data_IF_641849408550
#
_entry.id   IF_641849408550
#
_cell.length_a   1.000
_cell.length_b   1.000
_cell.length_c   1.000
_cell.angle_alpha   90.00
_cell.angle_beta   90.00
_cell.angle_gamma   90.00
#
_symmetry.space_group_name_H-M   'P 1'
#
loop_
_entity.id
_entity.type
_entity.pdbx_description
1 polymer ?
#
# COMPACT_ATOMS: atom_id res chain seq x y z
N UNK A 1 13.67 4.80 -6.64
CA UNK A 1 12.31 4.29 -6.67
C UNK A 1 12.87 2.80 -8.14
N UNK A 2 12.48 3.59 -8.96
CA UNK A 2 12.73 2.85 -10.04
C UNK A 2 13.85 3.11 -10.85
N UNK A 3 14.87 3.26 -10.67
CA UNK A 3 15.97 3.24 -10.83
C UNK A 3 17.21 3.49 -9.55
N UNK A 4 17.52 1.88 -9.40
CA UNK A 4 19.04 1.54 -8.51
C UNK A 4 19.99 0.07 -9.30
N UNK A 5 21.09 0.66 -8.49
CA UNK A 5 22.55 -0.22 -8.93
C UNK A 5 22.76 -0.55 -7.96
N UNK A 6 23.27 -2.32 -7.89
CA UNK A 6 24.31 -2.93 -7.24
C UNK A 6 25.68 -2.50 -7.34
N UNK A 7 26.12 -2.54 -6.09
CA UNK A 7 27.57 -2.66 -5.82
C UNK A 7 28.18 -3.38 -4.75
N UNK A 8 29.10 -4.33 -5.60
CA UNK A 8 29.58 -5.46 -4.93
C UNK A 8 30.99 -4.79 -3.98
N UNK A 9 31.22 -5.13 -2.76
CA UNK A 9 32.64 -4.13 -2.07
C UNK A 9 33.54 -5.93 -1.94
N UNK A 10 34.59 -5.92 -2.05
CA UNK A 10 35.76 -6.96 -1.59
C UNK A 10 36.25 -6.75 -0.61
N UNK A 11 35.65 -7.51 0.25
CA UNK A 11 36.79 -6.80 2.01
C UNK A 11 38.10 -6.81 2.02
N UNK A 12 38.88 -7.89 1.35
CA UNK A 12 39.92 -7.66 1.27
C UNK A 12 40.75 -6.86 0.16
N UNK A 13 40.78 -7.17 -0.96
CA UNK A 13 41.21 -5.84 -1.78
C UNK A 13 40.61 -4.52 -1.54
N UNK A 14 39.51 -4.48 -1.06
CA UNK A 14 39.09 -2.81 -0.53
C UNK A 14 38.42 -2.36 -1.97
N UNK A 15 38.35 -2.71 -2.77
CA UNK A 15 37.54 -2.58 -3.87
C UNK A 15 36.45 -2.39 -4.00
N UNK A 16 35.25 -1.46 -4.53
CA UNK A 16 34.18 -1.60 -4.75
C UNK A 16 33.62 -1.27 -6.26
N UNK A 17 33.29 -2.15 -6.60
CA UNK A 17 32.38 -2.86 -8.23
C UNK A 17 31.23 -2.09 -8.60
N UNK A 18 30.64 -1.62 -9.52
CA UNK A 18 29.20 -1.25 -9.83
C UNK A 18 29.32 -2.32 -10.90
N UNK A 19 27.97 -3.72 -10.20
CA UNK A 19 27.94 -4.76 -11.35
C UNK A 19 26.73 -4.76 -11.93
N UNK A 20 25.64 -3.59 -11.79
CA UNK A 20 24.42 -3.16 -12.35
C UNK A 20 24.01 -2.03 -13.31
N UNK A 21 25.56 -1.61 -13.76
CA UNK A 21 25.24 -0.33 -14.83
C UNK A 21 24.55 -0.26 -16.15
N UNK A 22 23.61 0.24 -16.02
CA UNK A 22 22.79 0.92 -16.70
C UNK A 22 22.29 1.91 -17.28
N UNK A 23 21.52 2.36 -18.65
CA UNK A 23 20.79 3.85 -18.68
C UNK A 23 19.19 3.31 -18.60
N UNK A 24 18.89 4.10 -18.51
CA UNK A 24 16.97 4.66 -18.16
C UNK A 24 16.71 3.51 -16.59
N UNK A 25 15.59 3.82 -16.56
CA UNK A 25 15.21 3.31 -15.27
C UNK A 25 14.70 1.66 -14.87
N UNK A 26 15.25 1.06 -14.68
CA UNK A 26 15.68 0.01 -13.99
C UNK A 26 16.00 -0.30 -12.59
N UNK A 27 15.28 -0.98 -11.98
CA UNK A 27 15.49 -1.47 -10.13
C UNK A 27 16.25 -2.84 -10.34
N UNK A 28 17.40 -2.66 -9.63
CA UNK A 28 18.32 -3.60 -8.94
C UNK A 28 17.98 -3.45 -7.16
N UNK A 29 18.00 -5.11 -7.09
CA UNK A 29 18.15 -5.11 -5.50
C UNK A 29 18.76 -6.31 -5.36
N UNK A 30 19.68 -6.31 -4.35
CA UNK A 30 20.76 -7.68 -4.02
C UNK A 30 19.51 -8.41 -3.16
N UNK A 31 19.15 -9.93 -3.64
CA UNK A 31 18.69 -10.79 -2.98
C UNK A 31 19.23 -11.70 -2.01
N UNK A 32 20.25 -12.56 -2.13
CA UNK A 32 20.92 -12.94 -1.76
C UNK A 32 22.35 -13.80 -2.51
N UNK A 33 23.39 -14.19 -1.18
CA UNK A 33 24.31 -15.16 -1.96
C UNK A 33 24.08 -16.38 -1.75
N UNK A 34 24.95 -17.40 -2.79
CA UNK A 34 24.90 -18.90 -3.01
C UNK A 34 25.78 -19.20 -1.49
N UNK A 35 25.06 -20.29 -1.13
CA UNK A 35 26.41 -21.03 0.19
C UNK A 35 27.75 -21.01 0.13
N UNK A 36 28.38 -21.41 -0.95
CA UNK A 36 29.75 -20.99 -1.25
C UNK A 36 29.83 -19.69 -1.96
N UNK A 37 29.49 -18.58 -1.82
CA UNK A 37 29.70 -17.13 -1.80
C UNK A 37 30.12 -16.87 -3.41
N UNK A 38 29.89 -17.70 -4.15
CA UNK A 38 30.10 -18.05 -5.51
C UNK A 38 29.71 -16.54 -6.77
N UNK A 39 27.80 -17.18 -6.48
CA UNK A 39 27.02 -16.49 -6.89
C UNK A 39 26.19 -15.40 -5.76
N UNK A 40 25.89 -14.23 -6.58
CA UNK A 40 25.08 -13.33 -5.81
C UNK A 40 23.39 -13.36 -6.75
N UNK A 41 22.46 -13.25 -6.14
CA UNK A 41 21.18 -13.33 -6.64
C UNK A 41 20.77 -12.04 -6.56
N UNK A 42 20.20 -11.59 -7.55
CA UNK A 42 19.73 -10.15 -7.55
C UNK A 42 18.38 -10.23 -8.52
N UNK A 43 17.10 -9.22 -8.01
CA UNK A 43 16.00 -8.81 -8.82
C UNK A 43 16.02 -7.85 -9.63
N UNK A 44 15.57 -7.92 -10.37
CA UNK A 44 15.25 -6.74 -11.38
C UNK A 44 14.23 -6.89 -12.29
N UNK A 45 13.58 -5.82 -12.69
CA UNK A 45 12.73 -5.01 -13.59
C UNK A 45 13.06 -4.95 -15.07
N UNK A 46 14.67 -5.39 -15.30
CA UNK A 46 15.14 -4.86 -16.49
C UNK A 46 14.47 -5.54 -17.51
N UNK A 47 13.54 -5.17 -18.93
CA UNK A 47 13.17 -5.72 -20.22
C UNK A 47 12.11 -6.42 -19.61
N UNK A 48 10.77 -5.64 -18.79
CA UNK A 48 9.90 -7.13 -17.57
C UNK A 48 9.19 -5.82 -16.80
N UNK A 49 7.46 -6.62 -16.71
CA UNK A 49 7.10 -5.83 -15.89
C UNK A 49 6.99 -5.99 -14.60
N UNK A 50 7.47 -7.01 -14.42
CA UNK A 50 7.80 -8.00 -12.88
C UNK A 50 9.07 -7.84 -12.58
N UNK A 51 9.55 -7.46 -11.31
CA UNK A 51 10.79 -8.32 -10.80
C UNK A 51 10.76 -9.51 -11.02
N UNK A 52 11.82 -9.97 -11.36
CA UNK A 52 12.02 -11.14 -11.55
C UNK A 52 13.71 -11.64 -10.98
N UNK A 53 14.11 -12.73 -10.84
CA UNK A 53 15.73 -13.29 -10.46
C UNK A 53 16.66 -13.17 -11.70
N UNK A 54 17.91 -12.65 -11.23
CA UNK A 54 19.26 -13.17 -11.98
C UNK A 54 20.24 -13.93 -10.81
N UNK A 55 20.81 -14.58 -11.79
CA UNK A 55 22.23 -15.16 -10.91
C UNK A 55 23.67 -14.43 -11.71
N UNK A 56 24.17 -13.79 -10.67
CA UNK A 56 25.38 -13.45 -10.77
C UNK A 56 26.53 -14.04 -10.76
N UNK A 57 27.59 -14.44 -11.39
CA UNK A 57 28.67 -15.29 -11.25
C UNK A 57 29.51 -14.27 -11.24
N UNK A 58 30.50 -14.08 -9.70
CA UNK A 58 31.28 -13.37 -9.56
C UNK A 58 32.61 -13.29 -9.71
N UNK A 59 33.14 -14.43 -10.17
CA UNK A 59 34.46 -14.60 -10.13
C UNK A 59 34.30 -14.58 -12.10
N UNK A 60 33.37 -14.42 -12.83
CA UNK A 60 33.24 -14.34 -14.64
C UNK A 60 32.91 -13.12 -14.76
N UNK A 61 31.49 -12.15 -13.71
CA UNK A 61 30.46 -11.44 -14.12
C UNK A 61 29.27 -11.82 -14.92
N UNK A 62 29.55 -13.09 -15.29
CA UNK A 62 28.51 -13.91 -16.08
C UNK A 62 26.92 -13.61 -15.54
N UNK A 63 26.09 -13.46 -16.32
CA UNK A 63 24.77 -13.14 -16.18
C UNK A 63 23.59 -14.30 -16.40
N UNK A 64 22.55 -14.70 -15.72
CA UNK A 64 21.65 -15.70 -16.51
C UNK A 64 20.28 -14.99 -15.40
N UNK A 65 19.21 -15.20 -16.38
CA UNK A 65 18.11 -15.57 -15.65
C UNK A 65 17.65 -16.62 -15.32
N UNK A 66 17.73 -16.77 -13.50
CA UNK A 66 17.23 -17.72 -12.75
C UNK A 66 15.80 -18.24 -12.89
N UNK A 67 14.85 -17.28 -12.39
CA UNK A 67 13.75 -17.55 -12.32
C UNK A 67 12.72 -16.06 -12.89
N UNK A 68 11.83 -16.60 -13.40
CA UNK A 68 10.69 -15.40 -13.34
C UNK A 68 9.35 -15.97 -13.27
N UNK A 69 8.45 -15.24 -12.64
CA UNK A 69 6.94 -15.37 -11.93
C UNK A 69 6.44 -14.43 -13.05
N UNK A 70 4.72 -14.73 -13.15
CA UNK A 70 3.70 -13.73 -13.59
C UNK A 70 3.46 -12.38 -12.90
N UNK A 71 4.46 -12.34 -11.20
CA UNK A 71 4.23 -10.89 -10.49
C UNK A 71 5.35 -10.80 -9.70
N UNK A 72 5.30 -10.07 -9.46
CA UNK A 72 6.86 -9.88 -8.79
C UNK A 72 7.46 -10.58 -7.68
N UNK A 73 8.95 -10.99 -8.23
CA UNK A 73 9.34 -11.85 -6.90
C UNK A 73 9.81 -10.96 -5.89
N UNK A 74 9.33 -10.56 -5.11
CA UNK A 74 9.72 -9.50 -3.60
C UNK A 74 10.81 -10.01 -3.11
N UNK A 75 11.11 -11.39 -2.66
CA UNK A 75 12.38 -11.87 -1.78
C UNK A 75 13.10 -12.87 -2.23
N UNK A 76 14.22 -13.06 -2.18
CA UNK A 76 14.49 -14.92 -2.13
C UNK A 76 15.60 -14.69 -1.34
N UNK A 77 15.78 -15.78 -0.82
CA UNK A 77 16.68 -16.63 0.19
C UNK A 77 16.86 -17.64 0.41
N UNK A 78 18.24 -18.65 0.61
CA UNK A 78 18.45 -20.05 0.44
C UNK A 78 18.32 -20.19 2.49
N UNK A 79 17.72 -21.43 2.78
CA UNK A 79 17.78 -22.27 3.86
C UNK A 79 19.61 -22.09 4.17
N UNK A 80 20.16 -22.42 5.36
CA UNK A 80 21.62 -22.42 6.21
C UNK A 80 22.29 -23.28 4.82
N UNK A 81 22.48 -24.73 4.78
CA UNK A 81 22.66 -25.37 3.51
C UNK A 81 22.66 -25.06 2.13
N UNK A 82 21.36 -24.53 2.34
CA UNK A 82 21.02 -24.02 0.33
C UNK A 82 20.68 -25.33 0.12
N UNK A 83 19.98 -26.70 1.03
CA UNK A 83 18.88 -27.20 1.03
C UNK A 83 17.39 -26.96 0.13
N UNK A 84 17.10 -25.64 0.42
CA UNK A 84 15.56 -25.10 0.34
C UNK A 84 16.69 -23.38 -0.19
N UNK A 85 15.26 -23.01 -1.26
CA UNK A 85 15.28 -21.55 -1.64
C UNK A 85 13.42 -21.09 -1.08
N UNK A 86 13.81 -20.19 -1.02
CA UNK A 86 12.30 -19.42 -0.45
C UNK A 86 12.01 -18.24 -1.38
N UNK A 87 11.03 -18.58 -2.15
CA UNK A 87 10.09 -17.12 -3.09
C UNK A 87 9.27 -16.67 -2.49
N UNK A 88 9.45 -15.07 -1.83
CA UNK A 88 8.02 -14.44 -1.89
C UNK A 88 7.42 -13.79 -2.98
N UNK A 89 6.53 -13.70 -3.23
CA UNK A 89 5.82 -13.42 -4.86
C UNK A 89 4.75 -12.39 -4.13
N UNK A 90 5.03 -11.16 -4.43
CA UNK A 90 3.59 -10.37 -4.52
C UNK A 90 2.84 -10.46 -5.81
N UNK A 91 1.61 -11.25 -5.30
CA UNK A 91 0.57 -11.76 -6.28
C UNK A 91 -0.59 -10.94 -5.96
N UNK A 92 -1.11 -10.64 -6.65
CA UNK A 92 -2.49 -9.48 -6.50
C UNK A 92 -2.95 -9.75 -5.52
N UNK A 93 -2.29 -8.30 -4.39
CA UNK A 93 -2.25 -7.82 -3.52
C UNK A 93 -2.11 -8.69 -1.93
N UNK A 94 -1.54 -9.76 -2.29
CA UNK A 94 -1.18 -10.98 -1.45
C UNK A 94 0.49 -11.29 -1.81
N UNK A 95 0.67 -11.90 -0.70
CA UNK A 95 2.17 -12.75 -0.61
C UNK A 95 1.99 -14.00 -0.31
N UNK A 96 2.51 -14.84 -2.01
CA UNK A 96 2.59 -15.85 -1.67
C UNK A 96 4.03 -16.72 -1.76
N UNK A 97 3.87 -17.93 -1.24
CA UNK A 97 5.36 -18.69 -0.68
C UNK A 97 5.53 -19.85 -1.86
N UNK A 98 6.51 -19.92 -2.16
CA UNK A 98 6.86 -21.48 -3.16
C UNK A 98 8.18 -21.40 -2.10
N UNK A 99 8.47 -22.62 -1.92
CA UNK A 99 9.67 -23.17 -1.47
C UNK A 99 10.34 -24.27 -2.28
N UNK A 100 11.47 -24.69 -2.81
CA UNK A 100 11.97 -25.30 -3.67
C UNK A 100 12.97 -26.15 -3.04
N UNK A 101 13.20 -27.52 -3.17
CA UNK A 101 14.40 -28.32 -2.76
C UNK A 101 15.34 -27.97 -3.90
N UNK A 102 16.77 -27.16 -3.80
CA UNK A 102 17.58 -26.94 -4.94
C UNK A 102 18.35 -28.06 -5.72
N UNK A 103 18.09 -29.78 -4.64
CA UNK A 103 18.81 -30.54 -5.68
C UNK A 103 17.94 -31.08 -6.47
N UNK A 104 16.52 -31.05 -6.34
CA UNK A 104 16.11 -31.55 -7.36
C UNK A 104 15.48 -30.28 -8.21
N UNK A 105 15.09 -29.24 -7.80
CA UNK A 105 14.53 -27.74 -8.60
C UNK A 105 12.93 -27.93 -8.42
N UNK A 106 12.30 -28.89 -7.76
CA UNK A 106 11.59 -29.16 -7.41
C UNK A 106 10.42 -28.36 -6.35
N UNK A 107 9.61 -27.29 -6.38
CA UNK A 107 8.84 -27.28 -5.55
C UNK A 107 8.06 -28.27 -4.40
N UNK A 108 8.41 -27.81 -3.29
CA UNK A 108 7.90 -28.83 -2.16
C UNK A 108 6.53 -27.95 -1.97
N UNK A 109 5.37 -29.44 -1.95
CA UNK A 109 4.01 -28.81 -0.85
C UNK A 109 4.23 -27.37 0.27
N UNK A 110 3.82 -26.46 0.29
CA UNK A 110 3.51 -25.89 1.25
C UNK A 110 2.10 -25.83 1.98
N UNK A 111 1.80 -25.82 3.17
CA UNK A 111 0.36 -25.95 4.00
C UNK A 111 -0.70 -24.97 3.05
N UNK A 112 -1.63 -25.71 3.06
CA UNK A 112 -2.83 -25.23 2.43
C UNK A 112 -3.38 -23.96 3.71
N UNK A 113 -3.02 -22.33 3.37
CA UNK A 113 -3.54 -21.79 4.49
C UNK A 113 -4.49 -20.83 3.85
N UNK A 114 -5.41 -20.24 4.80
CA UNK A 114 -6.37 -19.23 4.26
C UNK A 114 -6.06 -18.44 3.68
N UNK A 115 -7.03 -17.32 2.88
CA UNK A 115 -6.83 -16.85 2.40
C UNK A 115 -5.75 -15.35 3.25
N UNK A 116 -4.58 -14.67 2.77
CA UNK A 116 -4.02 -13.76 3.28
C UNK A 116 -2.20 -13.84 3.14
N UNK A 117 -1.68 -13.14 3.58
CA UNK A 117 -0.54 -12.79 3.81
C UNK A 117 0.23 -14.01 4.39
N UNK A 118 1.50 -14.26 3.49
CA UNK A 118 2.40 -14.77 4.94
C UNK A 118 3.97 -14.19 4.39
N UNK A 119 4.18 -13.91 5.94
CA UNK A 119 5.65 -12.80 6.09
C UNK A 119 6.84 -13.79 6.47
N UNK A 120 7.67 -12.90 6.66
CA UNK A 120 8.73 -13.75 7.54
C UNK A 120 9.07 -14.96 7.79
N UNK A 121 9.02 -15.87 6.54
CA UNK A 121 9.14 -17.15 5.96
C UNK A 121 10.89 -17.25 6.95
N UNK A 122 10.62 -18.30 8.30
CA UNK A 122 12.83 -18.86 8.33
C UNK A 122 11.89 -20.44 8.60
N UNK A 123 13.65 -20.71 7.64
CA UNK A 123 14.15 -22.11 8.32
C UNK A 123 14.86 -22.55 9.19
N UNK A 124 14.58 -23.50 9.99
CA UNK A 124 15.69 -23.85 11.18
C UNK A 124 16.59 -24.46 10.55
N UNK A 125 17.90 -24.06 11.48
CA UNK A 125 18.77 -24.22 11.09
C UNK A 125 19.26 -26.44 11.07
N UNK A 126 18.15 -27.20 11.39
CA UNK A 126 18.30 -28.12 11.13
C UNK A 126 17.39 -28.31 9.54
N UNK A 127 17.02 -27.81 9.05
CA UNK A 127 16.27 -28.03 8.12
C UNK A 127 15.40 -28.41 7.89
N UNK A 128 14.57 -28.99 8.82
CA UNK A 128 13.53 -29.68 9.43
C UNK A 128 12.03 -28.83 9.58
N UNK A 129 12.38 -28.23 9.80
CA UNK A 129 11.23 -26.93 10.50
C UNK A 129 11.03 -25.38 9.96
N UNK A 130 9.96 -25.03 9.67
CA UNK A 130 9.66 -23.30 9.04
C UNK A 130 9.07 -22.81 10.01
N UNK A 131 9.17 -21.67 10.19
CA UNK A 131 8.40 -20.97 10.57
C UNK A 131 7.68 -19.81 9.93
N UNK A 132 6.38 -19.32 10.02
CA UNK A 132 6.25 -17.79 9.21
C UNK A 132 4.95 -16.95 10.07
N UNK A 133 4.69 -15.92 9.80
CA UNK A 133 3.78 -15.27 9.90
C UNK A 133 2.62 -15.49 9.15
N UNK A 134 1.38 -15.75 9.22
CA UNK A 134 0.24 -15.51 8.20
C UNK A 134 -0.67 -14.49 9.09
N UNK A 135 -1.43 -14.12 8.45
CA UNK A 135 -3.15 -12.96 8.45
C UNK A 135 -3.75 -12.72 7.32
N UNK A 136 -4.59 -12.91 7.11
CA UNK A 136 -5.43 -12.24 6.32
C UNK A 136 -7.13 -11.29 7.13
N UNK A 137 -7.75 -11.08 5.87
CA UNK A 137 -8.58 -9.83 6.78
C UNK A 137 -9.28 -9.89 8.08
N UNK A 138 -9.83 -11.11 8.43
CA UNK A 138 -10.35 -11.14 9.71
C UNK A 138 -9.43 -11.97 10.68
N UNK A 139 -8.06 -11.58 10.60
CA UNK A 139 -7.17 -12.50 11.46
C UNK A 139 -5.92 -11.63 11.24
N UNK A 140 -5.51 -10.76 12.26
CA UNK A 140 -3.82 -10.12 12.65
C UNK A 140 -2.91 -11.31 11.92
N UNK A 141 -1.88 -11.16 11.69
CA UNK A 141 -1.00 -11.95 11.85
C UNK A 141 -0.37 -12.66 12.94
N UNK A 142 -0.49 -14.05 12.95
CA UNK A 142 0.08 -14.81 13.75
C UNK A 142 1.29 -15.86 13.09
N UNK A 143 1.98 -16.49 14.23
CA UNK A 143 3.27 -16.96 14.14
C UNK A 143 2.70 -18.62 14.19
N UNK A 144 3.47 -19.51 13.08
CA UNK A 144 2.79 -20.56 12.60
C UNK A 144 4.26 -21.00 12.86
N UNK A 145 4.30 -22.60 13.08
CA UNK A 145 5.41 -23.69 12.66
C UNK A 145 5.18 -24.70 11.35
N UNK A 146 5.72 -24.83 10.76
CA UNK A 146 5.47 -26.61 9.96
C UNK A 146 6.46 -27.19 9.57
N UNK A 147 6.63 -28.33 9.72
CA UNK A 147 7.69 -29.77 9.05
C UNK A 147 7.66 -30.26 7.54
N UNK A 148 8.79 -29.56 7.10
CA UNK A 148 8.92 -28.92 5.72
C UNK A 148 8.49 -30.57 5.02
N UNK A 149 7.93 -30.48 4.24
CA UNK A 149 6.98 -31.55 3.44
C UNK A 149 6.07 -32.36 3.78
N UNK A 150 5.55 -31.71 5.21
CA UNK A 150 4.56 -32.34 5.55
C UNK A 150 3.13 -31.54 5.23
N UNK A 151 2.01 -31.35 5.47
CA UNK A 151 1.01 -31.05 5.26
C UNK A 151 0.54 -30.21 6.25
N UNK A 152 0.70 -30.58 7.87
CA UNK A 152 0.40 -30.05 8.67
C UNK A 152 1.21 -29.08 9.16
N UNK A 153 0.72 -27.77 10.21
CA UNK A 153 1.11 -26.74 10.58
C UNK A 153 0.24 -26.60 11.98
N UNK A 154 1.44 -25.74 12.84
CA UNK A 154 0.94 -25.50 14.28
C UNK A 154 1.11 -23.89 14.59
N UNK A 155 0.03 -23.26 14.56
CA UNK A 155 -0.25 -21.74 15.35
C UNK A 155 -0.04 -21.73 16.53
N UNK A 156 1.11 -20.92 16.68
CA UNK A 156 2.05 -20.62 17.94
C UNK A 156 1.23 -19.41 18.65
N UNK A 157 1.06 -18.49 17.82
CA UNK A 157 0.25 -17.38 18.93
C UNK A 157 -1.39 -17.13 18.37
N UNK A 158 -1.78 -16.50 18.93
CA UNK A 158 -2.95 -15.55 18.94
C UNK A 158 -3.44 -14.63 19.42
N UNK A 159 -3.26 -13.66 18.35
CA UNK A 159 -2.73 -11.59 18.55
C UNK A 159 -4.32 -11.60 18.33
N UNK A 160 -5.10 -11.93 18.05
CA UNK A 160 -7.15 -11.47 18.19
C UNK A 160 -6.73 -11.35 19.33
N UNK A 161 -7.60 -10.18 19.45
CA UNK A 161 -8.49 -10.02 21.04
C UNK A 161 -9.67 -11.01 21.65
N UNK A 162 -9.46 -11.82 22.50
CA UNK A 162 -10.33 -12.86 22.91
C UNK A 162 -12.23 -12.27 22.52
N UNK A 163 -12.29 -11.10 23.02
CA UNK A 163 -13.90 -10.31 23.29
C UNK A 163 -14.06 -9.92 21.55
N UNK A 164 -13.40 -9.75 21.03
CA UNK A 164 -13.88 -9.84 19.06
C UNK A 164 -14.38 -11.27 18.80
N UNK A 165 -15.60 -11.17 18.35
CA UNK A 165 -15.99 -12.93 17.44
C UNK A 165 -16.16 -12.09 16.00
N UNK A 166 -15.11 -13.51 15.34
CA UNK A 166 -14.20 -12.92 14.06
C UNK A 166 -15.91 -13.48 13.56
N UNK A 167 -16.76 -13.77 13.35
CA UNK A 167 -18.23 -13.96 12.52
C UNK A 167 -18.25 -12.42 12.08
N UNK A 168 -18.10 -11.24 13.10
CA UNK A 168 -18.04 -9.62 12.94
C UNK A 168 -17.35 -9.17 11.85
N UNK A 169 -16.55 -10.21 11.32
CA UNK A 169 -15.28 -9.30 10.60
C UNK A 169 -15.75 -9.51 9.07
N UNK A 170 -15.59 -8.40 8.53
CA UNK A 170 -15.54 -8.34 7.21
C UNK A 170 -14.39 -9.27 6.40
N UNK A 171 -14.80 -10.60 5.59
CA UNK A 171 -13.83 -11.25 4.57
C UNK A 171 -13.34 -9.54 3.77
N UNK A 172 -12.30 -10.26 2.96
CA UNK A 172 -11.60 -9.52 1.82
C UNK A 172 -11.92 -9.79 0.34
N UNK A 173 -11.52 -9.41 -0.76
CA UNK A 173 -12.35 -9.78 -1.62
C UNK A 173 -11.71 -9.16 -2.88
N UNK A 174 -10.35 -9.96 -3.61
CA UNK A 174 -9.63 -9.09 -4.39
C UNK A 174 -10.42 -9.04 -5.98
N UNK A 175 -10.92 -7.60 -6.22
CA UNK A 175 -11.58 -7.34 -7.50
C UNK A 175 -11.35 -6.81 -8.33
N UNK A 176 -12.15 -6.38 -9.69
CA UNK A 176 -11.43 -5.56 -10.65
C UNK A 176 -12.85 -4.79 -10.86
N UNK A 177 -12.34 -3.48 -11.19
CA UNK A 177 -13.31 -2.55 -11.94
C UNK A 177 -13.11 -1.77 -13.16
N UNK A 178 -14.03 -1.13 -13.98
CA UNK A 178 -13.60 -0.19 -15.08
C UNK A 178 -13.47 1.09 -14.58
N UNK A 179 -12.44 1.58 -14.54
CA UNK A 179 -12.33 2.88 -14.81
C UNK A 179 -12.71 3.76 -15.90
N UNK A 180 -13.05 5.04 -16.21
CA UNK A 180 -13.06 5.87 -16.52
C UNK A 180 -13.02 5.76 -18.54
N UNK A 181 -11.83 5.50 -18.65
CA UNK A 181 -11.15 5.17 -19.59
C UNK A 181 -10.96 3.80 -20.39
N UNK A 182 -12.02 2.90 -19.59
CA UNK A 182 -11.82 1.33 -19.56
C UNK A 182 -11.17 0.37 -18.84
N UNK A 183 -10.16 0.87 -18.32
CA UNK A 183 -8.76 0.43 -17.97
C UNK A 183 -9.45 -0.55 -16.81
N UNK A 184 -9.03 -1.64 -16.39
CA UNK A 184 -9.58 -2.35 -15.28
C UNK A 184 -7.92 -2.12 -14.31
N UNK A 185 -9.11 -1.39 -13.30
CA UNK A 185 -8.26 -1.08 -11.73
C UNK A 185 -8.49 -2.33 -10.72
N UNK A 186 -7.81 -2.64 -9.87
CA UNK A 186 -7.42 -3.86 -9.09
C UNK A 186 -7.89 -2.96 -7.68
N UNK A 187 -8.71 -3.65 -7.06
CA UNK A 187 -9.28 -3.09 -5.57
C UNK A 187 -9.29 -4.58 -4.47
N UNK A 188 -9.47 -3.86 -3.28
CA UNK A 188 -9.61 -4.74 -2.31
C UNK A 188 -11.01 -4.56 -1.50
N UNK A 189 -11.82 -5.16 -1.77
CA UNK A 189 -12.98 -4.73 -1.48
C UNK A 189 -13.25 -5.26 -0.01
N UNK A 190 -14.23 -4.72 0.66
CA UNK A 190 -13.98 -5.13 2.14
C UNK A 190 -16.32 -5.46 2.65
N UNK A 191 -16.74 -5.90 1.98
CA UNK A 191 -18.46 -6.04 2.13
C UNK A 191 -19.01 -6.29 4.03
N UNK A 192 -19.52 -5.34 4.55
CA UNK A 192 -20.01 -5.82 5.61
C UNK A 192 -21.00 -6.94 5.72
N UNK A 193 -20.71 -8.14 7.33
CA UNK A 193 -20.91 -9.41 7.23
C UNK A 193 -22.94 -9.69 7.24
N UNK A 194 -23.17 -8.57 7.64
CA UNK A 194 -24.99 -8.57 7.85
C UNK A 194 -25.67 -7.88 6.64
N UNK A 195 -25.09 -7.43 5.48
CA UNK A 195 -25.75 -6.71 4.25
C UNK A 195 -26.48 -8.14 4.34
N UNK A 196 -27.73 -7.65 3.82
CA UNK A 196 -29.10 -8.49 3.18
C UNK A 196 -29.24 -7.59 2.11
N UNK A 197 -30.37 -8.51 1.36
CA UNK A 197 -30.63 -8.09 0.08
C UNK A 197 -31.83 -7.28 0.15
N UNK A 198 -31.49 -5.75 -0.68
CA UNK A 198 -32.80 -4.69 -0.42
C UNK A 198 -32.18 -3.73 0.48
N UNK A 199 -31.25 -3.68 1.30
CA UNK A 199 -30.58 -2.36 2.07
C UNK A 199 -30.17 -1.53 0.92
N UNK A 200 -29.53 -0.50 1.82
CA UNK A 200 -29.15 0.43 1.15
C UNK A 200 -27.80 1.09 2.17
N UNK A 201 -26.94 0.44 2.42
CA UNK A 201 -25.80 0.82 3.29
C UNK A 201 -25.24 2.32 2.81
N UNK A 202 -24.16 2.97 3.05
CA UNK A 202 -23.25 3.37 3.34
C UNK A 202 -21.75 3.07 2.63
N UNK A 203 -21.10 3.43 1.94
CA UNK A 203 -19.85 2.94 1.39
C UNK A 203 -18.44 3.96 1.40
N UNK A 204 -17.41 3.54 1.83
CA UNK A 204 -16.17 4.27 1.64
C UNK A 204 -14.68 4.01 0.15
N UNK A 205 -14.54 4.67 -0.32
CA UNK A 205 -13.09 4.63 -1.45
C UNK A 205 -12.16 5.15 -0.38
N UNK A 206 -11.61 4.01 -0.40
CA UNK A 206 -10.10 4.22 0.54
C UNK A 206 -9.24 4.37 0.24
N UNK A 207 -8.38 4.79 -0.06
CA UNK A 207 -6.84 5.47 -1.24
C UNK A 207 -5.53 5.38 -0.07
N UNK A 208 -4.70 4.09 -0.25
CA UNK A 208 -3.50 4.21 0.14
C UNK A 208 -2.51 5.20 -0.07
N UNK A 209 -1.89 5.29 0.92
CA UNK A 209 -0.10 6.14 0.97
C UNK A 209 0.76 5.86 -0.15
N UNK A 210 1.40 6.98 -0.08
CA UNK A 210 2.64 6.45 -1.23
C UNK A 210 3.12 7.76 -1.72
N UNK A 211 3.26 8.37 -2.77
CA UNK A 211 2.43 7.53 -4.09
C UNK A 211 3.24 6.71 -3.98
N UNK A 212 2.16 5.56 -4.86
CA UNK A 212 2.67 4.19 -5.31
C UNK A 212 2.58 3.07 -4.29
N UNK A 213 2.08 2.96 -3.53
CA UNK A 213 1.58 2.03 -2.80
C UNK A 213 1.02 1.32 -2.89
N UNK A 214 0.63 0.20 -1.96
CA UNK A 214 -0.57 -0.97 -2.50
C UNK A 214 -1.46 -1.45 -1.48
N UNK A 215 -3.07 -1.08 -1.81
CA UNK A 215 -4.08 -1.79 -1.33
C UNK A 215 -4.01 -3.03 -0.91
N UNK A 216 -3.92 -3.83 -0.12
CA UNK A 216 -3.25 -5.44 0.47
C UNK A 216 -4.57 -6.08 1.15
N UNK A 217 -4.52 -6.96 0.85
CA UNK A 217 -5.37 -8.26 1.55
C UNK A 217 -4.91 -8.04 3.33
N UNK A 218 -5.16 -8.03 4.19
CA UNK A 218 -4.85 -7.96 5.23
C UNK A 218 -6.05 -7.32 6.63
N UNK A 219 -5.25 -8.10 8.07
CA UNK A 219 -6.14 -7.23 8.71
C UNK A 219 -5.99 -5.50 8.73
N UNK A 220 -6.85 -4.87 9.03
CA UNK A 220 -6.68 -3.20 8.99
C UNK A 220 -7.92 -3.37 10.03
N UNK A 221 -7.51 -2.98 10.95
CA UNK A 221 -8.34 -2.42 12.59
C UNK A 221 -9.22 -1.39 12.13
N UNK A 222 -9.05 -0.41 11.44
CA UNK A 222 -9.93 1.01 11.12
C UNK A 222 -10.77 0.34 10.23
N UNK A 223 -10.21 -0.69 8.89
CA UNK A 223 -11.57 -0.91 7.77
C UNK A 223 -12.20 -2.00 8.81
N UNK A 224 -11.71 -2.61 9.20
CA UNK A 224 -12.83 -3.56 9.85
C UNK A 224 -13.70 -2.99 10.71
N UNK A 225 -13.37 -2.09 11.69
CA UNK A 225 -14.64 -1.17 12.93
C UNK A 225 -15.34 -0.47 11.88
N UNK A 226 -14.95 0.17 10.75
CA UNK A 226 -16.14 0.66 9.79
C UNK A 226 -16.55 -0.39 8.92
N UNK A 227 -16.42 -1.76 9.04
CA UNK A 227 -17.34 -2.66 8.24
C UNK A 227 -18.36 -3.21 9.54
N UNK A 228 -17.59 -3.48 10.37
CA UNK A 228 -18.40 -3.30 11.36
C UNK A 228 -19.31 -2.43 11.93
N UNK A 229 -19.52 -1.52 11.76
CA UNK A 229 -20.65 -0.65 11.65
C UNK A 229 -21.22 -0.14 10.21
N UNK A 230 -21.27 -1.06 9.33
CA UNK A 230 -22.27 -1.61 8.36
C UNK A 230 -21.95 -0.19 6.77
N UNK A 231 -20.59 -0.04 6.69
CA UNK A 231 -19.63 0.57 5.99
C UNK A 231 -19.12 -0.67 4.66
N UNK A 232 -19.49 -0.50 3.80
CA UNK A 232 -18.93 -1.57 3.01
C UNK A 232 -17.69 -0.34 2.63
N UNK A 233 -16.58 -0.59 2.32
CA UNK A 233 -14.86 -0.20 1.96
C UNK A 233 -14.38 -0.84 0.70
N UNK A 234 -14.30 -0.11 -0.40
CA UNK A 234 -12.99 -0.13 -1.64
C UNK A 234 -12.10 0.61 -1.38
N UNK A 235 -10.84 -0.86 -1.07
CA UNK A 235 -9.69 -0.41 -0.84
C UNK A 235 -8.90 -0.18 -2.38
N UNK A 236 -8.55 0.68 -3.26
CA UNK A 236 -8.48 0.98 -4.33
C UNK A 236 -6.64 0.68 -4.34
N UNK A 237 -6.46 0.38 -5.84
CA UNK A 237 -5.28 0.15 -6.51
C UNK A 237 -5.33 0.94 -7.41
N UNK A 238 -5.41 2.44 -7.67
CA UNK A 238 -5.60 3.22 -9.08
C UNK A 238 -4.29 3.04 -9.03
N UNK A 239 -4.56 3.69 -10.77
CA UNK A 239 -3.39 3.91 -11.58
C UNK A 239 -1.96 4.24 -11.16
N UNK A 240 -0.41 4.10 -10.71
CA UNK A 240 0.56 4.42 -9.95
C UNK A 240 0.65 3.05 -8.61
N UNK A 241 -0.27 2.79 -8.83
CA UNK A 241 -0.18 1.27 -7.79
C UNK A 241 0.81 0.42 -7.71
N UNK A 242 1.90 0.13 -6.85
CA UNK A 242 2.96 -0.95 -7.14
C UNK A 242 2.29 -2.62 -7.17
N UNK A 243 3.07 -3.19 -7.75
CA UNK A 243 2.75 -4.70 -7.63
C UNK A 243 1.63 -5.04 -8.88
N UNK A 244 1.64 -4.37 -9.90
CA UNK A 244 0.75 -4.78 -11.00
C UNK A 244 1.61 -4.39 -12.33
N UNK A 245 2.56 -4.57 -12.40
CA UNK A 245 3.72 -3.99 -13.49
C UNK A 245 4.11 -2.89 -13.05
N UNK A 246 5.43 -2.61 -14.20
CA UNK A 246 6.25 -1.42 -14.36
C UNK A 246 5.47 -0.42 -14.88
N UNK A 247 4.63 -0.96 -15.94
CA UNK A 247 4.24 0.28 -17.02
C UNK A 247 2.82 0.48 -15.87
N UNK A 248 1.95 -0.04 -14.52
CA UNK A 248 1.02 0.86 -14.64
C UNK A 248 1.22 1.46 -13.39
N UNK A 249 2.18 0.87 -12.85
CA UNK A 249 2.88 1.48 -11.39
C UNK A 249 3.52 3.30 -12.18
N UNK A 250 3.92 3.47 -13.42
CA UNK A 250 4.31 4.74 -13.56
C UNK A 250 3.14 5.77 -14.83
N UNK A 251 1.95 4.98 -14.66
CA UNK A 251 0.93 5.67 -15.12
C UNK A 251 0.26 7.07 -14.59
N UNK A 252 0.64 7.83 -13.26
CA UNK A 252 0.61 8.60 -12.42
C UNK A 252 1.76 9.63 -12.20
N UNK A 253 2.97 8.94 -12.90
CA UNK A 253 4.26 10.17 -13.07
C UNK A 253 3.71 11.70 -13.62
N UNK A 254 4.03 12.47 -13.10
CA UNK A 254 3.81 13.91 -13.45
C UNK A 254 2.18 14.04 -13.89
N UNK A 255 1.23 13.39 -13.31
CA UNK A 255 0.01 13.45 -14.28
C UNK A 255 -1.22 13.19 -12.78
N UNK A 256 -0.54 13.23 -11.28
CA UNK A 256 -1.11 13.36 -10.34
C UNK A 256 -2.67 14.15 -9.44
N UNK A 257 -3.35 13.71 -9.44
CA UNK A 257 -4.69 14.44 -8.99
C UNK A 257 -5.40 14.06 -10.43
N UNK A 258 -5.12 13.58 -11.54
CA UNK A 258 -5.86 13.50 -12.91
C UNK A 258 -6.61 11.94 -12.99
N UNK A 259 -6.07 11.19 -14.01
CA UNK A 259 -6.53 9.42 -14.28
C UNK A 259 -6.16 8.93 -12.96
N UNK A 260 -5.22 8.55 -11.86
CA UNK A 260 -5.18 8.43 -10.69
C UNK A 260 -6.28 8.67 -9.43
N UNK A 261 -7.15 9.80 -9.91
CA UNK A 261 -7.91 10.49 -8.76
C UNK A 261 -9.24 9.70 -9.67
N UNK A 262 -9.71 9.88 -11.31
CA UNK A 262 -10.45 9.44 -11.58
C UNK A 262 -10.85 7.70 -12.06
N UNK A 263 -9.96 7.04 -11.42
CA UNK A 263 -9.90 6.00 -11.34
C UNK A 263 -10.69 5.26 -9.76
N UNK A 264 -10.92 6.68 -9.03
CA UNK A 264 -11.39 6.83 -7.34
C UNK A 264 -12.59 7.07 -7.92
N UNK A 265 -12.63 8.17 -8.42
CA UNK A 265 -14.28 8.34 -9.01
C UNK A 265 -15.20 7.34 -9.50
N UNK A 266 -14.44 6.24 -10.28
CA UNK A 266 -14.99 5.76 -10.94
C UNK A 266 -15.16 4.04 -10.23
N UNK A 267 -14.58 3.88 -8.85
CA UNK A 267 -14.80 2.86 -7.73
C UNK A 267 -16.30 3.21 -7.20
N UNK A 268 -16.71 4.17 -7.33
CA UNK A 268 -18.60 4.39 -7.11
C UNK A 268 -19.35 3.55 -7.94
N UNK A 269 -19.46 3.35 -9.37
CA UNK A 269 -19.92 2.54 -10.43
C UNK A 269 -19.59 0.86 -9.93
N UNK A 270 -18.57 0.52 -9.49
CA UNK A 270 -18.28 -0.52 -9.12
C UNK A 270 -19.27 -1.00 -7.45
N UNK A 271 -19.32 0.10 -6.58
CA UNK A 271 -19.97 0.05 -5.30
C UNK A 271 -21.66 -0.04 -5.41
N UNK A 272 -22.00 0.82 -6.39
CA UNK A 272 -23.34 1.50 -6.91
C UNK A 272 -24.16 -0.01 -7.38
N UNK A 273 -23.22 -0.73 -8.56
CA UNK A 273 -23.37 -2.03 -9.26
C UNK A 273 -24.07 -3.21 -7.87
N UNK A 274 -22.84 -3.09 -7.08
CA UNK A 274 -23.49 -4.35 -6.00
C UNK A 274 -25.04 -4.45 -5.36
N UNK A 275 -25.67 -3.40 -5.72
CA UNK A 275 -27.28 -3.03 -5.40
C UNK A 275 -27.61 -2.52 -3.97
N UNK A 276 -26.62 -2.38 -3.09
CA UNK A 276 -27.00 -2.32 -1.84
C UNK A 276 -26.27 -1.59 -1.18
N UNK A 277 -25.06 -0.33 -2.26
CA UNK A 277 -25.22 0.34 -1.74
C UNK A 277 -26.33 1.45 -2.09
N UNK A 278 -26.09 2.51 -1.24
CA UNK A 278 -26.81 4.01 -1.43
C UNK A 278 -25.26 5.20 -2.33
N UNK A 279 -26.13 5.30 -3.40
CA UNK A 279 -25.22 5.98 -4.21
C UNK A 279 -24.94 7.73 -3.42
N UNK A 280 -26.27 8.64 -2.62
CA UNK A 280 -25.70 9.32 -2.10
C UNK A 280 -24.97 9.03 -0.66
N UNK A 281 -24.21 8.02 -0.49
CA UNK A 281 -23.95 8.07 0.88
C UNK A 281 -22.46 7.38 0.60
N UNK A 282 -21.61 7.72 -0.16
CA UNK A 282 -20.22 7.26 -0.41
C UNK A 282 -19.27 8.40 -0.36
N UNK A 283 -18.51 8.41 0.61
CA UNK A 283 -17.32 9.04 0.87
C UNK A 283 -15.91 8.25 0.83
N UNK A 284 -15.11 9.18 0.68
CA UNK A 284 -13.51 9.30 0.91
C UNK A 284 -12.65 9.13 1.83
N UNK A 285 -11.57 8.20 2.03
CA UNK A 285 -10.98 8.06 3.18
C UNK A 285 -9.60 7.82 2.41
N UNK A 286 -8.55 8.12 2.72
CA UNK A 286 -7.13 8.30 2.98
C UNK A 286 -6.12 8.85 3.76
N UNK A 287 -5.01 8.24 4.10
CA UNK A 287 -3.71 8.95 4.31
C UNK A 287 -2.25 8.65 3.82
N UNK A 288 -2.05 10.23 3.96
CA UNK A 288 -0.64 10.46 3.16
C UNK A 288 -0.98 10.79 1.85
N UNK A 289 -0.43 10.21 0.91
CA UNK A 289 -0.75 10.27 -0.26
C UNK A 289 -2.36 9.86 -0.63
N UNK A 290 -2.93 8.90 -0.03
CA UNK A 290 -4.66 8.72 0.29
C UNK A 290 -4.90 10.25 0.83
N UNK A 291 -4.22 10.63 1.55
CA UNK A 291 -5.11 11.63 2.51
C UNK A 291 -5.03 12.97 1.45
N UNK A 292 -4.14 13.16 0.74
CA UNK A 292 -3.73 13.87 -0.88
C UNK A 292 -5.19 13.76 -2.10
N UNK A 293 -5.27 12.53 -1.57
CA UNK A 293 -6.52 12.07 -2.97
C UNK A 293 -7.74 12.38 -2.31
N UNK A 294 -7.48 12.31 -1.08
CA UNK A 294 -9.06 12.96 -0.60
C UNK A 294 -9.04 14.42 -0.64
N UNK A 295 -8.39 14.81 -0.28
CA UNK A 295 -8.62 16.52 -0.52
C UNK A 295 -8.67 17.20 -2.28
N UNK A 296 -7.79 16.34 -3.15
CA UNK A 296 -7.66 16.17 -4.32
C UNK A 296 -9.43 16.11 -4.92
N UNK A 297 -9.92 15.00 -4.16
CA UNK A 297 -11.57 14.58 -4.69
C UNK A 297 -12.56 15.79 -4.25
N UNK A 298 -12.30 16.28 -2.61
CA UNK A 298 -13.33 17.48 -2.62
C UNK A 298 -13.12 18.76 -3.19
N UNK A 299 -11.46 18.90 -3.79
CA UNK A 299 -11.41 20.31 -4.32
C UNK A 299 -11.56 20.24 -6.02
N UNK A 300 -11.43 18.94 -6.71
CA UNK A 300 -11.57 18.78 -8.31
C UNK A 300 -12.52 18.41 -8.70
N UNK A 301 -12.66 17.22 -7.67
CA UNK A 301 -14.38 16.60 -8.27
C UNK A 301 -15.49 16.98 -6.88
N UNK A 302 -15.34 18.17 -6.71
CA UNK A 302 -16.55 18.65 -5.49
C UNK A 302 -17.66 17.43 -5.38
N UNK A 303 -18.20 17.28 -6.48
CA UNK A 303 -19.86 16.92 -6.16
C UNK A 303 -19.92 15.34 -5.92
N UNK A 304 -18.38 14.37 -5.92
CA UNK A 304 -18.32 13.12 -6.75
C UNK A 304 -18.62 12.61 -5.15
N UNK A 305 -17.91 13.02 -3.94
CA UNK A 305 -18.05 12.43 -2.55
C UNK A 305 -19.03 12.81 -1.68
N UNK A 306 -19.86 12.70 -0.95
CA UNK A 306 -20.74 13.09 0.10
C UNK A 306 -19.90 13.78 1.63
N UNK A 307 -18.34 13.39 1.31
CA UNK A 307 -17.43 13.42 3.08
C UNK A 307 -16.45 12.74 2.60
N UNK A 308 -15.12 13.69 3.01
CA UNK A 308 -14.35 13.00 2.86
C UNK A 308 -13.30 12.98 4.32
N UNK A 309 -12.72 11.91 4.78
CA UNK A 309 -11.69 11.91 5.67
C UNK A 309 -9.99 11.60 5.30
N UNK A 310 -9.52 12.86 5.68
CA UNK A 310 -8.21 13.31 4.80
C UNK A 310 -7.25 12.78 6.60
N UNK A 311 -6.38 11.52 6.72
CA UNK A 311 -5.32 11.37 7.98
C UNK A 311 -4.08 11.58 6.95
N UNK A 312 -3.84 13.01 7.79
CA UNK A 312 -1.83 13.51 7.55
C UNK A 312 -1.87 13.53 5.86
N UNK A 313 -2.53 14.25 4.98
CA UNK A 313 -2.63 14.06 3.78
C UNK A 313 -1.62 15.38 3.42
N UNK A 314 -0.95 15.42 2.63
CA UNK A 314 -0.21 16.61 1.75
C UNK A 314 -1.18 17.50 0.53
N UNK A 315 -1.31 18.87 1.20
CA UNK A 315 -2.25 19.43 0.32
C UNK A 315 -1.52 20.87 -0.62
N UNK A 316 -0.36 21.19 -0.44
CA UNK A 316 0.85 21.83 -0.97
C UNK A 316 1.99 21.01 -1.02
N UNK A 317 1.68 20.60 -2.60
CA UNK A 317 3.22 19.54 -2.86
C UNK A 317 4.14 20.50 -3.46
N UNK A 318 4.30 22.11 -3.38
CA UNK A 318 5.61 22.55 -3.52
C UNK A 318 6.23 22.67 -2.01
N UNK A 319 5.74 23.11 -1.29
CA UNK A 319 5.91 22.69 0.08
C UNK A 319 6.75 21.76 0.11
N UNK A 320 5.80 20.74 0.66
CA UNK A 320 6.10 19.08 0.44
C UNK A 320 7.61 18.85 0.22
N UNK A 321 7.80 18.80 -0.93
CA UNK A 321 8.89 18.67 -2.08
C UNK A 321 9.89 19.07 -1.73
N UNK A 322 9.68 20.73 -2.02
CA UNK A 322 11.07 21.53 -0.86
C UNK A 322 11.60 21.17 0.59
N UNK A 323 10.27 20.11 1.24
CA UNK A 323 11.08 20.36 2.79
C UNK A 323 12.02 19.25 2.78
N UNK A 324 12.22 18.57 1.91
CA UNK A 324 12.78 17.15 1.59
C UNK A 324 13.90 17.40 2.63
N UNK A 325 14.46 16.76 3.39
CA UNK A 325 16.20 16.98 3.89
C UNK A 325 16.73 16.66 2.99
N UNK A 326 17.95 17.65 2.86
CA UNK A 326 19.02 16.96 2.00
C UNK A 326 19.89 15.67 2.12
N UNK A 327 19.60 15.03 3.05
CA UNK A 327 20.28 13.39 3.32
C UNK A 327 19.65 13.08 2.86
N UNK A 328 18.10 12.98 2.65
CA UNK A 328 17.23 12.09 1.91
C UNK A 328 17.49 12.31 0.12
N UNK A 329 18.38 12.77 -0.33
CA UNK A 329 18.51 12.99 -1.51
C UNK A 329 18.25 11.66 -2.61
N UNK A 330 18.46 10.76 -2.76
CA UNK A 330 17.92 9.66 -2.97
C UNK A 330 16.65 9.52 -3.12
N UNK A 331 15.90 9.52 -2.03
CA UNK A 331 14.00 9.60 -1.95
C UNK A 331 13.90 11.05 -3.03
N UNK A 332 14.44 12.21 -2.63
CA UNK A 332 13.80 13.57 -2.81
C UNK A 332 14.23 13.28 -4.90
N UNK A 333 15.42 13.09 -5.50
CA UNK A 333 15.73 12.96 -6.51
C UNK A 333 13.90 12.07 -7.25
N UNK A 334 14.02 10.68 -6.53
CA UNK A 334 12.94 9.70 -6.30
C UNK A 334 11.00 10.36 -6.95
N UNK A 335 11.12 11.29 -5.65
CA UNK A 335 9.94 12.43 -5.64
C UNK A 335 9.72 12.99 -6.67
N UNK A 336 10.68 13.97 -6.63
CA UNK A 336 10.88 15.25 -8.22
C UNK A 336 10.23 14.50 -9.35
N UNK A 337 10.91 13.47 -9.84
CA UNK A 337 10.67 12.35 -10.84
C UNK A 337 8.98 11.82 -11.08
N UNK A 338 8.68 11.50 -9.76
CA UNK A 338 7.33 10.89 -9.75
C UNK A 338 6.55 12.21 -9.58
N UNK A 339 6.69 13.13 -9.09
CA UNK A 339 5.57 14.09 -8.60
C UNK A 339 6.26 15.11 -9.45
N UNK A 340 6.82 15.72 -10.07
CA UNK A 340 7.67 17.14 -10.18
C UNK A 340 8.51 17.66 -9.70
N UNK A 341 9.53 18.76 -10.39
CA UNK A 341 10.05 19.12 -10.00
C UNK A 341 9.71 20.85 -9.49
N UNK A 342 10.11 20.98 -7.87
CA UNK A 342 9.76 22.39 -7.59
C UNK A 342 10.26 23.39 -7.62
N UNK A 343 11.65 23.36 -8.75
CA UNK A 343 11.79 24.66 -9.04
C UNK A 343 12.18 24.64 -10.24
N UNK A 344 11.58 24.06 -10.90
CA UNK A 344 11.28 23.88 -12.60
C UNK A 344 9.71 23.53 -13.03
N UNK A 345 8.76 23.59 -11.95
CA UNK A 345 7.55 22.74 -12.57
C UNK A 345 6.16 23.58 -11.83
N UNK A 346 6.65 24.92 -11.00
CA UNK A 346 5.80 25.49 -9.77
C UNK A 346 4.43 24.93 -10.33
N UNK A 347 4.44 25.57 -11.43
CA UNK A 347 2.54 25.95 -11.93
C UNK A 347 2.24 24.22 -11.93
N UNK A 348 2.42 23.59 -12.25
CA UNK A 348 2.28 22.21 -12.68
C UNK A 348 1.71 21.49 -10.99
N UNK A 349 2.58 21.60 -10.05
CA UNK A 349 2.54 21.72 -8.48
C UNK A 349 1.81 22.43 -8.32
N UNK A 350 1.50 23.66 -8.46
CA UNK A 350 0.44 24.40 -7.86
C UNK A 350 -1.14 24.14 -8.27
N UNK A 351 -0.92 23.59 -9.69
CA UNK A 351 -2.36 23.00 -10.39
C UNK A 351 -2.95 21.63 -9.24
N UNK A 352 -1.71 21.15 -8.75
CA UNK A 352 -2.30 19.68 -8.44
C UNK A 352 -2.32 19.52 -6.68
N UNK A 353 -1.89 21.27 -5.93
CA UNK A 353 -2.14 20.96 -4.59
C UNK A 353 -3.65 21.52 -4.27
N UNK A 354 -4.22 20.53 -3.82
CA UNK A 354 -5.46 20.78 -3.42
C UNK A 354 -5.60 22.09 -2.63
N UNK A 355 -4.57 22.66 -1.44
CA UNK A 355 -4.88 23.69 -0.58
C UNK A 355 -5.21 25.09 -1.68
N UNK A 356 -4.54 25.64 -2.65
CA UNK A 356 -5.04 26.80 -4.00
C UNK A 356 -6.08 26.79 -4.42
N UNK A 357 -6.60 25.34 -4.21
CA UNK A 357 -8.15 25.31 -4.82
C UNK A 357 -9.65 24.71 -3.80
N UNK A 358 -8.99 24.86 -2.47
CA UNK A 358 -9.78 24.75 -1.95
C UNK A 358 -10.76 25.88 -1.40
N UNK A 359 -11.21 26.27 -1.96
CA UNK A 359 -12.27 27.57 -3.09
C UNK A 359 -13.22 26.59 -3.30
N UNK A 360 -13.07 25.55 -3.98
CA UNK A 360 -14.27 24.51 -4.84
C UNK A 360 -14.84 23.51 -4.02
N UNK A 361 -14.30 23.19 -2.63
CA UNK A 361 -14.37 22.34 -1.23
C UNK A 361 -15.80 22.96 -0.94
N UNK A 362 -16.89 21.73 -1.27
CA UNK A 362 -18.17 22.18 -0.85
C UNK A 362 -18.98 20.98 0.14
N UNK A 363 -18.27 20.12 0.52
CA UNK A 363 -18.31 19.12 1.12
C UNK A 363 -17.70 18.72 2.40
N UNK A 364 -18.25 17.84 3.59
CA UNK A 364 -17.74 18.24 4.68
C UNK A 364 -16.38 17.32 4.79
N UNK A 365 -15.66 17.39 5.64
CA UNK A 365 -14.12 16.83 5.52
C UNK A 365 -13.78 16.80 6.97
N UNK A 366 -12.89 15.92 7.57
CA UNK A 366 -12.51 15.98 8.32
C UNK A 366 -11.08 15.01 8.35
N UNK A 367 -10.22 16.41 9.01
CA UNK A 367 -8.64 16.18 9.02
C UNK A 367 -7.84 15.61 10.86
N UNK A 368 -7.09 14.95 10.48
CA UNK A 368 -6.49 14.05 11.32
C UNK A 368 -4.64 14.43 10.96
N UNK A 369 -3.68 15.20 11.99
CA UNK A 369 -2.81 14.83 11.94
C UNK A 369 -2.10 14.71 13.15
N UNK A 370 -1.00 14.70 13.00
CA UNK A 370 0.38 14.39 14.02
C UNK A 370 1.41 15.45 14.08
N UNK A 371 1.21 16.24 15.22
CA UNK A 371 2.16 17.60 15.63
C UNK A 371 3.39 17.13 14.81
N UNK A 372 4.18 16.04 15.36
CA UNK A 372 5.36 15.83 15.00
C UNK A 372 5.45 15.19 13.66
N UNK A 373 4.80 15.60 12.87
CA UNK A 373 5.02 14.68 11.45
C UNK A 373 6.62 15.11 10.70
N UNK A 374 7.13 14.89 10.23
CA UNK A 374 8.50 15.00 10.00
C UNK A 374 8.20 14.34 8.40
N UNK A 375 6.95 14.08 7.49
CA UNK A 375 6.46 13.79 6.29
C UNK A 375 5.98 14.84 5.57
N UNK A 376 4.47 14.98 6.52
CA UNK A 376 3.52 15.67 6.24
C UNK A 376 3.37 16.67 7.29
N UNK A 377 4.44 17.82 7.53
CA UNK A 377 4.01 18.88 8.31
C UNK A 377 2.95 19.25 8.40
N UNK A 378 2.89 19.67 10.09
CA UNK A 378 1.07 20.06 10.54
C UNK A 378 0.55 21.12 9.84
N UNK A 379 1.16 22.11 9.71
CA UNK A 379 0.99 23.56 8.54
C UNK A 379 0.10 23.00 7.39
N UNK A 380 0.09 21.80 6.52
CA UNK A 380 -0.53 21.18 5.21
C UNK A 380 -1.88 21.04 5.88
N UNK A 381 -2.12 20.41 7.02
CA UNK A 381 -3.33 20.53 7.61
C UNK A 381 -4.12 21.47 8.24
N UNK A 382 -2.95 22.83 8.63
CA UNK A 382 -3.96 23.44 9.61
C UNK A 382 -4.25 24.93 8.75
N UNK A 383 -3.49 25.18 7.33
CA UNK A 383 -4.01 25.87 5.98
C UNK A 383 -5.18 25.09 5.55
N UNK A 384 -5.67 24.16 5.27
CA UNK A 384 -6.39 23.49 4.41
C UNK A 384 -7.30 23.54 5.45
N UNK A 385 -7.52 22.88 6.69
CA UNK A 385 -8.87 23.43 7.55
C UNK A 385 -8.56 24.88 7.67
N UNK A 386 -8.39 25.42 7.73
CA UNK A 386 -8.22 27.29 7.73
C UNK A 386 -9.40 27.48 6.25
N UNK A 387 -8.99 27.30 5.28
CA UNK A 387 -9.28 27.67 3.92
C UNK A 387 -10.81 27.16 3.31
N UNK A 388 -10.71 25.88 3.91
CA UNK A 388 -12.38 25.28 4.52
C UNK A 388 -13.42 25.61 4.70
N UNK A 389 -12.91 26.06 6.50
CA UNK A 389 -14.18 26.61 6.80
C UNK A 389 -14.07 28.19 6.97
N UNK A 390 -13.18 28.89 6.39
CA UNK A 390 -13.41 30.30 5.78
C UNK A 390 -14.66 29.97 4.62
N UNK A 391 -14.85 29.26 3.69
CA UNK A 391 -15.97 28.93 3.01
C UNK A 391 -17.19 28.56 3.71
N UNK A 392 -17.26 28.28 4.85
CA UNK A 392 -18.24 27.84 5.72
C UNK A 392 -18.65 26.34 5.53
N UNK A 393 -18.08 25.63 4.91
CA UNK A 393 -18.00 24.24 5.11
C UNK A 393 -17.72 23.33 6.21
N UNK A 394 -18.15 22.72 6.50
CA UNK A 394 -17.52 21.85 8.15
C UNK A 394 -16.74 21.08 7.85
N UNK A 395 -14.98 21.49 8.56
CA UNK A 395 -14.13 21.00 8.97
C UNK A 395 -13.93 20.36 10.17
N UNK A 396 -13.71 19.17 10.23
CA UNK A 396 -13.39 18.68 11.96
C UNK A 396 -12.01 18.32 11.61
N UNK A 397 -11.27 18.74 12.74
CA UNK A 397 -9.94 18.97 12.75
C UNK A 397 -9.09 18.17 14.17
N UNK A 398 -8.49 17.23 13.98
CA UNK A 398 -7.94 16.49 15.08
C UNK A 398 -6.13 16.62 14.94
N UNK A 399 -5.87 17.02 15.92
CA UNK A 399 -3.84 17.00 16.28
C UNK A 399 -3.99 16.47 17.46
N UNK A 400 -3.43 15.14 17.64
CA UNK A 400 -2.26 14.54 18.00
C UNK A 400 -1.06 15.17 18.45
N UNK A 401 -0.88 15.88 19.69
CA UNK A 401 0.54 16.37 19.86
C UNK A 401 1.55 15.46 20.04
N UNK A 402 1.23 14.10 20.39
CA UNK A 402 2.43 13.18 20.88
C UNK A 402 2.68 12.19 19.37
N UNK A 403 2.43 12.82 18.11
CA UNK A 403 2.21 11.22 17.05
C UNK A 403 3.07 12.44 16.18
N UNK A 404 3.22 10.97 15.00
CA UNK A 404 3.84 11.81 13.96
C UNK A 404 3.05 11.24 12.52
N UNK A 405 4.03 10.55 11.57
CA UNK A 405 3.34 10.22 10.47
C UNK A 405 2.76 8.59 10.73
N UNK A 406 1.67 9.02 11.39
CA UNK A 406 1.03 7.67 11.64
C UNK A 406 0.68 7.59 13.68
N UNK A 407 -0.63 7.24 13.48
CA UNK A 407 -0.66 7.16 14.92
C UNK A 407 -0.59 5.93 15.33
N UNK A 408 0.28 5.85 16.52
CA UNK A 408 0.81 4.30 17.14
C UNK A 408 0.26 4.15 18.43
N UNK A 409 -0.24 5.39 19.24
CA UNK A 409 -0.45 5.55 20.46
C UNK A 409 -1.63 4.96 20.79
N UNK A 410 -1.75 3.74 21.41
CA UNK A 410 -3.40 2.90 21.41
C UNK A 410 -4.34 4.00 21.33
N UNK A 411 -4.49 4.95 22.82
CA UNK A 411 -5.66 5.78 23.16
C UNK A 411 -5.72 6.68 22.04
N UNK A 412 -4.64 7.21 21.13
CA UNK A 412 -4.79 8.10 19.46
C UNK A 412 -5.50 7.38 18.78
N UNK A 413 -5.55 6.33 18.78
CA UNK A 413 -5.96 5.15 17.52
C UNK A 413 -7.67 4.95 17.70
N UNK A 414 -7.56 5.09 19.30
CA UNK A 414 -9.20 4.54 19.61
C UNK A 414 -9.92 5.67 19.80
N UNK A 415 -9.14 7.33 19.68
CA UNK A 415 -9.61 8.51 19.74
C UNK A 415 -9.79 8.82 18.20
N UNK A 416 -8.97 8.38 17.24
CA UNK A 416 -9.22 9.17 16.16
C UNK A 416 -10.04 7.97 15.73
N UNK A 417 -10.08 6.75 15.48
CA UNK A 417 -11.05 5.79 15.14
C UNK A 417 -12.59 6.21 15.33
N UNK A 418 -13.13 6.34 16.87
CA UNK A 418 -14.14 6.84 17.18
C UNK A 418 -14.68 8.10 16.36
N UNK A 419 -13.71 9.12 16.31
CA UNK A 419 -14.16 10.05 15.73
C UNK A 419 -14.44 10.18 14.21
N UNK A 420 -13.92 9.58 13.42
CA UNK A 420 -14.28 9.50 12.15
C UNK A 420 -15.41 8.52 12.11
N UNK A 421 -15.63 7.21 12.78
CA UNK A 421 -17.01 6.82 12.82
C UNK A 421 -17.97 8.02 13.18
N UNK A 422 -17.92 8.56 14.06
CA UNK A 422 -18.92 9.83 14.87
C UNK A 422 -19.28 10.37 13.44
N UNK A 423 -17.83 10.99 13.08
CA UNK A 423 -18.06 11.85 11.85
C UNK A 423 -18.73 11.65 10.15
N UNK A 424 -18.48 10.17 10.05
CA UNK A 424 -19.19 9.57 9.26
C UNK A 424 -20.47 8.94 9.26
N UNK A 425 -21.41 8.93 10.19
CA UNK A 425 -22.31 8.55 10.77
C UNK A 425 -23.05 9.75 10.52
N UNK A 426 -22.54 10.73 10.72
CA UNK A 426 -23.05 11.96 11.19
C UNK A 426 -24.11 12.57 9.62
N UNK A 427 -22.77 12.29 9.09
CA UNK A 427 -23.29 12.81 7.01
C UNK A 427 -23.75 11.62 6.33
N UNK A 428 -23.14 10.77 6.82
CA UNK A 428 -23.56 9.30 5.68
C UNK A 428 -24.63 8.52 6.13
N UNK A 429 -25.58 8.86 7.61
CA UNK A 429 -26.17 7.65 7.99
C UNK A 429 -27.25 8.28 8.35
N UNK A 430 -26.83 9.87 9.42
CA UNK A 430 -28.07 10.45 9.28
C UNK A 430 -28.87 10.94 8.34
N UNK A 431 -30.61 10.36 8.32
CA UNK A 431 -31.26 10.94 7.59
C UNK A 431 -31.25 12.57 7.51
N UNK A 432 -31.40 13.18 6.13
CA UNK A 432 -31.31 14.66 6.28
C UNK A 432 -32.77 14.95 6.50
#
# INVERSE_FOLDING_TARGET
RDNSNIYLYDLKEKNLELITEHEGDINHRPAEFSTDSKQLYYLTDKDSEFNYLVEYDIQTGNRKIFQKESWDIAYMYFSRSGKYRVLGINQDAQTVIKVFDTTTERQISFPKLPAGNVASVSISKSEKLMSFYHGGAKSPSDLYAHTIGEREYSRLTNSMNPEINPSYLAEAEVIRYKSFDGMEIPAVYYKPPNVKQGDKIPALVWVHGGPGGQSRVGYRALIQYLANHGYAVLAVNNRGSSGYGKTFQTLDDQAHGEGDLDDCVSAKDFLISTGYIDENKIGIIGGSYGGYMVMAALAFRPEDFEVGVNIFGVTNWIRTLKSIPPWWEAARLSLYKEMGNPETQEDYLYNISPLFHAKNIVKPVMVLQGANDPRVLQVESDEMVAAVRKKGVVAEYIVFEDEGHGFVKKENQIKGYGAILQFLDNFLKKNS
#
